data_IF_305497711688
#
_entry.id   IF_305497711688
#
_cell.length_a   1.000
_cell.length_b   1.000
_cell.length_c   1.000
_cell.angle_alpha   90.00
_cell.angle_beta   90.00
_cell.angle_gamma   90.00
#
_symmetry.space_group_name_H-M   'P 1'
#
loop_
_entity.id
_entity.type
_entity.pdbx_description
1 polymer ?
#
# COMPACT_ATOMS: atom_id res chain seq x y z
N UNK A 1 -12.48 -0.99 13.00
CA UNK A 1 -11.91 -2.18 13.23
C UNK A 1 -12.03 -2.99 12.35
N UNK A 2 -11.11 -3.92 11.78
CA UNK A 2 -11.32 -4.63 10.60
C UNK A 2 -10.72 -3.92 9.19
N UNK A 3 -11.26 -2.69 8.77
CA UNK A 3 -10.89 -2.13 8.05
C UNK A 3 -9.86 -1.36 8.62
N UNK A 4 -8.77 -0.57 7.78
CA UNK A 4 -8.14 0.14 7.80
C UNK A 4 -7.09 1.31 6.90
N UNK A 5 -6.86 2.50 6.47
CA UNK A 5 -6.36 3.51 5.75
C UNK A 5 -4.59 3.92 6.71
N UNK A 6 -3.57 3.84 5.58
CA UNK A 6 -2.61 4.24 5.79
C UNK A 6 -2.77 5.26 4.72
N UNK A 7 -1.43 6.73 4.92
CA UNK A 7 -1.67 7.70 4.09
C UNK A 7 -0.40 8.48 4.22
N UNK A 8 0.41 8.41 3.80
CA UNK A 8 1.31 9.61 3.62
C UNK A 8 1.64 10.76 2.71
N UNK A 9 1.53 11.79 3.47
CA UNK A 9 2.04 12.64 2.95
C UNK A 9 3.95 13.60 2.75
N UNK A 10 3.48 14.31 1.69
CA UNK A 10 4.83 14.99 1.48
C UNK A 10 4.48 16.79 2.50
N UNK A 11 5.76 16.32 3.20
CA UNK A 11 6.27 17.16 3.78
C UNK A 11 7.36 18.16 3.72
N UNK A 12 7.04 19.16 3.02
CA UNK A 12 8.16 20.17 2.57
C UNK A 12 9.69 20.05 2.86
N UNK A 13 10.70 19.65 2.23
CA UNK A 13 12.03 19.38 2.96
C UNK A 13 12.53 20.22 4.32
N UNK A 14 12.15 20.28 5.52
CA UNK A 14 12.54 20.88 6.47
C UNK A 14 13.14 19.77 7.37
N UNK A 15 14.55 19.43 7.33
CA UNK A 15 15.05 18.39 7.75
C UNK A 15 14.77 18.49 9.69
N UNK A 16 14.41 17.45 10.14
CA UNK A 16 14.79 17.02 11.13
C UNK A 16 14.39 15.44 11.48
N UNK A 17 13.63 15.06 11.00
CA UNK A 17 12.75 13.69 11.10
C UNK A 17 13.33 12.69 10.28
N UNK A 18 13.52 13.05 8.90
CA UNK A 18 14.03 12.18 7.66
C UNK A 18 15.62 11.93 7.85
N UNK A 19 16.59 12.98 8.50
CA UNK A 19 17.92 12.98 9.02
C UNK A 19 17.93 12.25 10.01
N UNK A 20 16.90 12.21 10.74
CA UNK A 20 16.64 11.05 12.12
C UNK A 20 16.79 9.55 12.28
N UNK A 21 16.33 9.57 10.68
CA UNK A 21 16.12 7.64 10.48
C UNK A 21 17.63 7.38 9.88
N UNK A 22 18.36 8.13 9.32
CA UNK A 22 19.97 7.20 8.62
C UNK A 22 19.69 6.48 7.58
N UNK A 23 18.67 6.94 6.91
CA UNK A 23 18.05 6.06 6.29
C UNK A 23 19.40 5.53 5.19
N UNK A 24 20.11 4.41 5.44
CA UNK A 24 20.97 4.00 4.39
C UNK A 24 20.82 3.88 2.52
N UNK A 25 20.04 3.77 2.65
CA UNK A 25 19.18 3.54 1.28
C UNK A 25 19.07 5.20 0.37
N UNK A 26 18.97 6.26 1.13
CA UNK A 26 19.29 8.02 0.71
C UNK A 26 20.44 8.47 -0.07
N UNK A 27 20.89 7.88 -1.01
CA UNK A 27 22.29 8.35 -1.31
C UNK A 27 21.87 9.05 -2.50
N UNK A 28 22.26 10.83 -2.48
CA UNK A 28 22.02 11.51 -3.37
C UNK A 28 22.44 11.02 -4.58
N UNK A 29 22.58 9.98 -4.88
CA UNK A 29 23.81 9.88 -6.20
C UNK A 29 22.15 9.07 -6.94
N UNK A 30 21.29 8.38 -6.63
CA UNK A 30 20.13 7.78 -7.18
C UNK A 30 19.61 9.03 -8.14
N UNK A 31 18.81 9.09 -8.98
CA UNK A 31 18.01 9.63 -10.01
C UNK A 31 17.57 8.84 -10.96
N UNK A 32 15.60 9.08 -11.51
CA UNK A 32 15.11 8.39 -12.77
C UNK A 32 15.85 9.09 -13.89
N UNK A 33 15.93 8.05 -14.72
CA UNK A 33 16.00 8.82 -16.43
C UNK A 33 15.00 9.41 -16.74
N UNK A 34 13.84 8.89 -16.01
CA UNK A 34 12.35 9.81 -16.42
C UNK A 34 11.78 10.12 -14.92
N UNK A 35 12.19 11.27 -14.28
CA UNK A 35 11.90 11.86 -13.23
C UNK A 35 9.81 12.47 -13.25
N UNK A 36 9.55 12.15 -14.43
CA UNK A 36 8.15 12.89 -14.61
C UNK A 36 7.16 11.53 -14.20
N UNK A 37 7.44 10.69 -14.12
CA UNK A 37 6.75 9.26 -13.62
C UNK A 37 6.67 9.76 -12.40
N UNK A 38 7.50 10.11 -11.28
CA UNK A 38 6.85 11.34 -9.88
C UNK A 38 6.56 12.33 -9.96
N UNK A 39 6.35 12.59 -10.62
CA UNK A 39 4.95 14.23 -11.09
C UNK A 39 3.74 13.77 -9.84
N UNK A 40 3.37 14.64 -9.58
CA UNK A 40 1.74 15.17 -8.62
C UNK A 40 1.29 16.01 -8.40
N UNK A 41 -0.02 15.76 -8.99
CA UNK A 41 -0.73 17.32 -9.29
C UNK A 41 -1.50 16.89 -8.00
N UNK A 42 -1.57 17.70 -7.58
CA UNK A 42 -2.90 18.14 -5.68
C UNK A 42 -4.27 18.38 -6.26
N UNK A 43 -4.57 17.22 -6.87
CA UNK A 43 -5.92 17.74 -7.31
C UNK A 43 -7.10 17.40 -6.25
N UNK A 44 -6.65 16.73 -5.23
CA UNK A 44 -7.90 16.81 -4.09
C UNK A 44 -7.22 17.88 -2.75
N UNK A 45 -6.70 19.08 -3.13
CA UNK A 45 -6.64 19.94 -2.27
C UNK A 45 -5.84 19.60 -0.83
N UNK A 46 -5.05 18.65 -1.08
CA UNK A 46 -3.76 17.87 0.19
C UNK A 46 -2.78 17.67 -0.68
N UNK A 47 -1.75 17.48 0.54
CA UNK A 47 -0.55 16.63 0.06
C UNK A 47 -0.35 15.41 0.11
N UNK A 48 -1.05 14.62 0.34
CA UNK A 48 -1.51 13.11 0.12
C UNK A 48 -0.57 12.48 -0.66
N UNK A 49 0.58 12.00 -0.97
CA UNK A 49 1.47 11.30 -1.82
C UNK A 49 1.17 9.74 -2.05
N UNK A 50 0.42 9.05 -0.47
CA UNK A 50 -0.10 7.63 -1.18
C UNK A 50 -0.99 7.88 0.31
N UNK A 51 -2.29 6.60 -0.31
CA UNK A 51 -3.18 6.58 0.74
C UNK A 51 -3.78 5.30 0.46
N UNK A 52 -3.61 4.44 1.41
CA UNK A 52 -4.34 2.85 0.83
C UNK A 52 -5.11 2.46 2.20
N UNK A 53 -6.33 2.55 1.58
CA UNK A 53 -7.42 1.82 2.21
C UNK A 53 -7.59 0.23 2.17
N UNK A 54 -7.59 -0.18 3.03
CA UNK A 54 -8.19 -1.65 3.25
C UNK A 54 -9.49 -1.54 3.35
N UNK A 55 -11.04 -2.19 2.68
CA UNK A 55 -11.68 -2.28 3.26
C UNK A 55 -11.97 -3.97 2.86
N UNK A 56 -12.59 -4.50 4.21
CA UNK A 56 -12.68 -5.95 4.66
C UNK A 56 -13.42 -6.37 4.32
N UNK A 57 -13.39 -7.77 3.66
CA UNK A 57 -12.53 -8.51 3.63
C UNK A 57 -11.56 -8.33 2.72
N UNK A 58 -11.85 -8.14 1.43
CA UNK A 58 -10.84 -8.05 0.44
C UNK A 58 -10.85 -7.01 -0.92
N UNK A 59 -11.68 -5.84 -0.65
CA UNK A 59 -11.07 -4.66 -1.63
C UNK A 59 -10.24 -3.74 -1.00
N UNK A 60 -9.30 -2.92 -1.72
CA UNK A 60 -8.43 -1.99 -1.61
C UNK A 60 -8.57 -0.89 -2.15
N UNK A 61 -8.90 0.61 -1.60
CA UNK A 61 -8.88 1.82 -2.50
C UNK A 61 -7.33 2.38 -2.44
N UNK A 62 -6.63 2.57 -3.71
CA UNK A 62 -5.06 3.04 -3.79
C UNK A 62 -5.31 4.70 -4.40
N UNK A 63 -5.01 5.56 -3.73
CA UNK A 63 -4.07 6.44 -4.28
C UNK A 63 -2.42 6.39 -4.45
N UNK A 64 -1.98 6.59 -5.47
CA UNK A 64 -0.28 6.70 -5.25
C UNK A 64 -0.29 8.18 -6.47
N UNK A 65 0.02 8.81 -6.15
CA UNK A 65 -0.03 10.49 -6.23
C UNK A 65 -1.14 10.05 -7.18
N UNK A 66 -1.14 10.44 -8.38
CA UNK A 66 -2.16 10.64 -9.11
C UNK A 66 -3.02 9.01 -10.04
N UNK A 67 -1.94 8.20 -9.50
CA UNK A 67 -2.64 6.80 -9.69
C UNK A 67 -4.06 6.37 -8.66
N UNK A 68 -4.77 6.33 -9.66
CA UNK A 68 -6.13 6.05 -8.09
C UNK A 68 -6.55 4.67 -8.52
N UNK A 69 -6.67 3.67 -8.17
CA UNK A 69 -7.45 2.38 -8.48
C UNK A 69 -8.33 1.91 -7.01
N UNK A 70 -9.08 0.59 -7.92
CA UNK A 70 -9.80 -0.36 -6.74
C UNK A 70 -9.04 -1.59 -6.95
N UNK A 71 -8.74 -1.86 -5.79
CA UNK A 71 -8.33 -3.45 -6.11
C UNK A 71 -8.83 -4.23 -5.48
N UNK A 72 -9.29 -5.52 -6.31
CA UNK A 72 -10.13 -6.53 -5.86
C UNK A 72 -9.56 -7.60 -5.62
N UNK A 73 -9.42 -8.59 -4.29
CA UNK A 73 -8.76 -9.65 -3.98
C UNK A 73 -9.85 -10.59 -4.37
N UNK A 74 -9.53 -11.73 -5.01
CA UNK A 74 -10.80 -12.83 -5.28
C UNK A 74 -10.07 -14.08 -5.12
N UNK A 75 -10.55 -14.72 -3.94
CA UNK A 75 -9.92 -15.83 -3.85
C UNK A 75 -10.50 -17.06 -4.48
N UNK A 76 -9.61 -18.34 -5.00
CA UNK A 76 -9.48 -18.57 -5.96
C UNK A 76 -9.20 -20.25 -5.25
N UNK A 77 -9.57 -20.46 -4.03
CA UNK A 77 -9.17 -21.46 -3.33
C UNK A 77 -8.16 -21.21 -1.95
N UNK A 78 -7.84 -21.73 -1.07
CA UNK A 78 -6.74 -20.95 0.33
C UNK A 78 -5.66 -21.21 -0.37
N UNK A 79 -4.86 -21.38 -1.56
CA UNK A 79 -4.18 -21.83 -2.01
C UNK A 79 -3.72 -20.63 -3.33
N UNK A 80 -4.53 -19.86 -3.52
CA UNK A 80 -4.90 -18.86 -5.17
C UNK A 80 -5.34 -18.37 -4.83
N UNK A 81 -5.28 -16.74 -5.29
CA UNK A 81 -6.19 -15.67 -5.21
C UNK A 81 -5.77 -14.90 -6.90
N UNK A 82 -7.35 -14.23 -7.68
CA UNK A 82 -6.45 -13.49 -8.37
C UNK A 82 -6.76 -11.66 -7.76
N UNK A 83 -6.30 -10.80 -8.33
CA UNK A 83 -5.93 -9.64 -7.82
C UNK A 83 -6.70 -8.86 -9.30
N UNK A 84 -8.00 -8.07 -9.24
CA UNK A 84 -8.13 -7.85 -10.32
C UNK A 84 -7.66 -6.07 -9.73
N UNK A 85 -6.93 -4.85 -10.43
CA UNK A 85 -6.95 -3.74 -10.68
C UNK A 85 -8.02 -3.26 -11.54
N UNK A 86 -9.00 -2.23 -11.41
CA UNK A 86 -9.49 -1.23 -11.89
C UNK A 86 -9.11 0.30 -11.55
N UNK A 87 -8.31 0.61 -12.36
CA UNK A 87 -8.06 2.38 -13.02
C UNK A 87 -8.82 2.92 -13.05
N UNK A 88 -8.73 4.06 -12.38
CA UNK A 88 -9.65 5.47 -12.26
C UNK A 88 -9.24 6.57 -12.64
N UNK A 89 -9.73 7.38 -13.46
CA UNK A 89 -10.04 8.97 -13.67
C UNK A 89 -10.77 9.55 -12.81
N UNK A 90 -11.26 11.19 -12.96
CA UNK A 90 -12.13 11.62 -13.08
C UNK A 90 -13.24 12.26 -14.05
N UNK A 91 -14.41 12.63 -14.23
CA UNK A 91 -15.03 12.77 -15.36
C UNK A 91 -14.66 14.06 -16.40
N UNK A 92 -13.86 14.89 -14.98
CA UNK A 92 -13.21 16.24 -15.37
C UNK A 92 -12.14 15.94 -15.43
N UNK A 93 -11.17 15.27 -15.74
CA UNK A 93 -10.12 15.31 -16.47
C UNK A 93 -9.57 15.72 -17.61
N UNK A 94 -8.26 16.74 -17.25
CA UNK A 94 -7.98 17.53 -18.71
C UNK A 94 -7.15 16.33 -19.32
N UNK A 95 -7.05 16.64 -20.68
CA UNK A 95 -5.59 15.65 -21.74
C UNK A 95 -4.65 15.48 -20.74
N UNK A 96 -3.77 16.29 -20.13
CA UNK A 96 -2.57 16.70 -19.51
C UNK A 96 -2.51 15.25 -18.28
N UNK A 97 -3.82 15.87 -17.39
CA UNK A 97 -4.05 14.86 -16.07
C UNK A 97 -4.68 13.36 -16.62
N UNK A 98 -5.03 13.01 -17.78
CA UNK A 98 -5.66 11.84 -17.72
C UNK A 98 -4.45 11.09 -18.60
N UNK A 99 -3.22 11.83 -19.10
CA UNK A 99 -2.12 11.15 -19.61
C UNK A 99 -1.21 11.04 -18.66
N UNK A 100 -0.71 12.04 -17.65
CA UNK A 100 -0.41 11.83 -16.06
C UNK A 100 -1.17 10.31 -15.28
N UNK A 101 -1.62 10.29 -15.07
CA UNK A 101 -2.65 8.93 -14.69
C UNK A 101 -1.94 7.97 -15.23
N UNK A 102 -2.11 7.53 -16.61
CA UNK A 102 -1.62 6.44 -17.67
C UNK A 102 -0.46 6.30 -17.51
N UNK A 103 0.70 7.45 -17.42
CA UNK A 103 1.91 7.39 -16.75
C UNK A 103 2.34 6.69 -15.97
N UNK A 104 1.68 7.59 -14.73
CA UNK A 104 2.33 7.15 -13.06
C UNK A 104 1.41 5.33 -13.37
N UNK A 105 0.63 5.21 -13.49
CA UNK A 105 0.23 3.59 -13.59
C UNK A 105 1.13 2.53 -13.92
N UNK A 106 2.61 2.95 -14.26
CA UNK A 106 3.55 1.63 -14.48
C UNK A 106 4.05 1.93 -13.29
N UNK A 107 3.85 2.42 -12.09
CA UNK A 107 4.13 2.49 -10.93
C UNK A 107 3.64 1.01 -10.26
N UNK A 108 1.95 1.01 -10.68
CA UNK A 108 1.08 -0.30 -10.15
C UNK A 108 0.92 -1.28 -11.17
N UNK A 109 0.03 -2.65 -10.45
CA UNK A 109 -0.49 -3.13 -11.06
C UNK A 109 0.23 -4.64 -11.39
N UNK A 110 0.32 -5.83 -11.90
CA UNK A 110 0.86 -6.89 -12.08
C UNK A 110 2.43 -6.85 -12.64
N UNK A 111 2.50 -5.52 -13.57
CA UNK A 111 3.93 -5.24 -14.09
C UNK A 111 4.40 -3.70 -13.75
N UNK A 112 3.64 -3.29 -12.86
CA UNK A 112 4.11 -1.96 -12.08
C UNK A 112 5.52 -1.94 -11.55
N UNK A 113 6.41 -0.91 -11.22
CA UNK A 113 7.89 -0.96 -10.71
C UNK A 113 7.86 -0.96 -9.34
N UNK A 114 6.42 -0.55 -8.66
CA UNK A 114 6.41 -1.28 -7.27
C UNK A 114 5.57 -2.05 -6.63
N UNK A 115 4.26 -2.89 -7.59
CA UNK A 115 3.87 -3.80 -6.93
C UNK A 115 3.79 -4.96 -7.84
N UNK A 116 4.58 -5.15 -8.52
CA UNK A 116 5.27 -6.19 -8.88
C UNK A 116 6.17 -7.04 -8.34
N UNK A 117 6.63 -6.77 -6.89
CA UNK A 117 7.21 -7.00 -5.99
C UNK A 117 6.52 -7.69 -5.11
N UNK A 118 5.18 -7.08 -4.67
CA UNK A 118 4.59 -7.50 -4.09
C UNK A 118 3.83 -8.87 -4.22
N UNK A 119 3.58 -8.76 -5.36
CA UNK A 119 3.54 -10.35 -6.11
C UNK A 119 4.05 -11.55 -5.65
N UNK A 120 5.01 -11.31 -5.54
CA UNK A 120 6.56 -12.44 -5.40
C UNK A 120 6.28 -12.14 -3.70
N UNK A 121 6.35 -11.57 -2.95
CA UNK A 121 6.72 -11.57 -1.57
C UNK A 121 5.03 -12.54 -1.05
N UNK A 122 3.90 -12.07 -1.36
CA UNK A 122 2.86 -13.07 -1.13
C UNK A 122 2.87 -14.61 -1.54
N UNK A 123 3.01 -14.80 -2.98
CA UNK A 123 3.75 -16.20 -3.24
C UNK A 123 5.00 -16.98 -2.14
N UNK A 124 5.64 -15.99 -1.68
CA UNK A 124 6.72 -16.26 -0.76
C UNK A 124 6.44 -16.33 0.11
N UNK A 125 5.12 -16.19 0.90
CA UNK A 125 4.71 -16.08 2.27
C UNK A 125 3.78 -17.24 1.71
N UNK A 126 3.12 -17.52 1.06
CA UNK A 126 2.11 -18.73 0.58
C UNK A 126 3.11 -20.07 1.19
N UNK A 127 4.38 -20.37 0.47
CA UNK A 127 5.38 -21.29 -0.07
C UNK A 127 5.89 -22.03 1.63
N UNK A 128 6.27 -20.55 2.56
CA UNK A 128 6.92 -20.21 3.55
C UNK A 128 5.56 -21.31 4.88
N UNK A 129 4.52 -20.49 4.55
CA UNK A 129 2.90 -20.95 5.73
C UNK A 129 2.68 -22.81 4.96
N UNK A 130 2.89 -23.43 3.85
CA UNK A 130 2.84 -24.44 3.53
C UNK A 130 4.13 -25.47 4.18
N UNK A 131 5.32 -24.82 4.12
CA UNK A 131 6.37 -25.83 4.78
C UNK A 131 6.28 -26.01 6.52
N UNK A 132 5.66 -25.27 7.04
CA UNK A 132 5.41 -25.67 8.76
C UNK A 132 3.84 -25.02 9.34
N UNK A 133 3.23 -26.01 8.95
CA UNK A 133 1.38 -25.76 9.23
C UNK A 133 1.52 -25.16 11.02
N UNK A 134 2.34 -26.02 11.61
CA UNK A 134 2.37 -25.13 13.06
C UNK A 134 3.42 -23.84 13.69
N UNK A 135 3.65 -23.42 12.54
CA UNK A 135 4.72 -22.15 12.53
C UNK A 135 3.66 -21.13 12.82
N UNK A 136 3.58 -20.03 13.64
CA UNK A 136 3.05 -18.63 14.01
C UNK A 136 3.58 -17.45 13.42
N UNK A 137 2.87 -16.40 12.71
CA UNK A 137 3.46 -15.16 12.44
C UNK A 137 3.64 -14.57 13.62
N UNK A 138 4.24 -13.56 14.10
CA UNK A 138 4.62 -13.22 15.26
C UNK A 138 4.37 -11.13 14.93
N UNK A 139 3.47 -10.34 14.96
CA UNK A 139 3.42 -9.35 14.68
C UNK A 139 3.30 -8.09 16.24
N UNK A 140 4.66 -8.14 16.80
CA UNK A 140 4.91 -7.45 17.79
C UNK A 140 5.40 -5.71 17.71
N UNK A 141 4.66 -5.36 16.10
CA UNK A 141 5.19 -3.90 15.94
C UNK A 141 4.28 -2.90 16.56
N UNK A 142 4.88 -1.84 17.19
CA UNK A 142 3.84 -0.99 17.85
C UNK A 142 2.91 -1.42 19.29
N UNK A 143 2.85 -2.46 19.31
CA UNK A 143 2.45 -3.16 20.90
C UNK A 143 1.71 -4.17 20.35
N UNK A 144 0.62 -4.94 21.15
CA UNK A 144 -0.38 -5.63 21.23
C UNK A 144 -1.62 -4.97 20.03
N UNK A 145 -1.73 -3.70 20.33
CA UNK A 145 -3.60 -3.21 20.10
C UNK A 145 -3.34 -3.02 18.42
N UNK A 146 -4.62 -2.97 18.71
CA UNK A 146 -5.47 -2.48 16.99
C UNK A 146 -5.34 -0.34 16.98
N UNK A 147 -4.92 -0.08 18.13
CA UNK A 147 -5.73 1.18 18.23
C UNK A 147 -4.30 2.02 16.92
N UNK A 148 -5.55 3.04 16.43
CA UNK A 148 -4.85 3.36 15.14
C UNK A 148 -3.00 4.42 15.90
N UNK A 149 -2.61 4.46 14.99
CA UNK A 149 -0.62 4.60 15.20
C UNK A 149 -0.70 6.11 14.96
N UNK A 150 -0.41 7.24 15.59
CA UNK A 150 -0.80 8.51 15.33
C UNK A 150 0.49 9.00 15.54
N UNK A 151 1.15 9.51 14.15
CA UNK A 151 2.71 10.16 13.78
C UNK A 151 4.12 9.13 13.82
N UNK A 152 3.15 7.79 13.53
CA UNK A 152 4.10 6.58 13.29
C UNK A 152 3.17 5.73 12.18
N UNK A 153 4.02 5.35 11.37
CA UNK A 153 3.68 4.02 10.42
C UNK A 153 4.48 2.91 10.75
N UNK A 154 5.11 2.95 11.65
CA UNK A 154 5.92 1.08 12.45
C UNK A 154 5.27 1.05 13.26
N UNK A 155 3.79 0.49 12.85
CA UNK A 155 3.31 -0.84 13.34
C UNK A 155 2.58 -1.50 12.39
N UNK A 156 1.92 -3.10 13.22
CA UNK A 156 0.76 -3.83 12.93
C UNK A 156 0.15 -3.83 13.40
N UNK A 157 -0.83 -2.82 14.14
CA UNK A 157 -2.19 -2.63 14.08
C UNK A 157 -3.00 -2.73 13.22
N UNK A 158 -3.46 -2.70 11.91
CA UNK A 158 -4.01 -2.59 11.00
C UNK A 158 -4.09 -4.36 10.52
N UNK A 159 -3.28 -4.68 10.50
CA UNK A 159 -2.89 -6.20 10.15
C UNK A 159 -3.31 -7.04 11.47
N UNK A 160 -3.59 -6.58 12.30
CA UNK A 160 -3.83 -6.97 13.80
C UNK A 160 -5.41 -6.79 13.99
N UNK A 161 -5.87 -5.91 13.60
CA UNK A 161 -6.99 -5.06 13.20
C UNK A 161 -8.02 -6.37 12.35
N UNK A 162 -7.00 -6.47 11.59
CA UNK A 162 -7.78 -7.36 10.13
C UNK A 162 -7.60 -9.17 10.39
N UNK A 163 -6.99 -9.25 11.44
CA UNK A 163 -6.99 -10.43 11.38
C UNK A 163 -8.06 -10.77 13.44
N UNK A 164 -8.28 -10.05 13.81
CA UNK A 164 -9.37 -9.92 14.57
C UNK A 164 -10.37 -10.01 14.01
N UNK A 165 -11.15 -9.67 13.24
CA UNK A 165 -12.45 -9.55 12.56
C UNK A 165 -12.33 -10.82 11.59
N UNK A 166 -11.07 -10.87 11.02
CA UNK A 166 -11.05 -12.39 10.73
C UNK A 166 -11.95 -13.67 12.01
N UNK A 167 -11.01 -13.50 12.37
CA UNK A 167 -11.41 -14.10 13.99
C UNK A 167 -12.66 -14.49 14.61
N UNK A 168 -13.16 -13.15 14.32
CA UNK A 168 -14.67 -12.62 14.83
C UNK A 168 -15.37 -13.33 14.02
N UNK A 169 -15.47 -13.67 12.75
CA UNK A 169 -16.12 -14.02 11.58
C UNK A 169 -15.99 -15.42 11.44
N UNK A 170 -14.95 -16.16 11.72
CA UNK A 170 -15.14 -17.23 11.79
C UNK A 170 -15.24 -17.95 13.25
N UNK A 171 -15.64 -17.21 14.12
CA UNK A 171 -15.81 -17.68 15.81
C UNK A 171 -14.76 -18.14 16.68
N UNK A 172 -13.29 -17.76 16.65
CA UNK A 172 -12.71 -18.29 16.83
C UNK A 172 -11.56 -17.55 17.71
#
# INVERSE_FOLDING_TARGET
GWHHRSYAERVPAGDVEIDKEKVRSLKNQYSLEDVSLMEHVEELGDTVTNSIQTVFPSLVIQQILNALAVRQLVPRGPDRSELFWTILGFEDDDDALLELRLKVNNLVGPAGFVSMEDGLAGGLVQRGAVADPAARTVMPMGGPGIEPSVGSRVTEAAVRGFWKGWRECMGI
#
